data_IF_356970859877
#
_entry.id   IF_356970859877
#
_cell.length_a   1.000
_cell.length_b   1.000
_cell.length_c   1.000
_cell.angle_alpha   90.00
_cell.angle_beta   90.00
_cell.angle_gamma   90.00
#
_symmetry.space_group_name_H-M   'P 1'
#
loop_
_entity.id
_entity.type
_entity.pdbx_description
1 polymer ?
#
# COMPACT_ATOMS: atom_id res chain seq x y z
N UNK A 1 -19.56 -9.78 -8.59
CA UNK A 1 -18.44 -8.84 -8.39
C UNK A 1 -18.82 -7.56 -7.83
N UNK A 2 -18.30 -7.65 -6.77
CA UNK A 2 -18.71 -6.73 -5.63
C UNK A 2 -17.79 -6.03 -5.18
N UNK A 3 -16.52 -5.15 -4.90
CA UNK A 3 -15.53 -5.00 -3.96
C UNK A 3 -14.81 -3.25 -4.21
N UNK A 4 -16.25 -2.56 -4.51
CA UNK A 4 -15.73 -1.09 -4.95
C UNK A 4 -17.10 -0.12 -4.73
N UNK A 5 -17.73 -0.41 -3.39
CA UNK A 5 -19.30 0.22 -2.83
C UNK A 5 -19.58 0.34 -1.65
N UNK A 6 -19.04 0.68 -0.91
CA UNK A 6 -18.70 1.40 0.50
C UNK A 6 -17.59 2.09 1.23
N UNK A 7 -17.34 3.11 0.40
CA UNK A 7 -16.01 4.15 1.03
C UNK A 7 -16.40 5.24 0.66
N UNK A 8 -17.15 5.86 2.05
CA UNK A 8 -17.58 6.86 2.37
C UNK A 8 -16.43 7.93 2.31
N UNK A 9 -16.62 9.08 2.24
CA UNK A 9 -16.13 10.26 0.66
C UNK A 9 -14.97 10.71 1.87
N UNK A 10 -14.35 10.23 2.80
CA UNK A 10 -12.87 10.40 3.53
C UNK A 10 -11.78 9.10 3.66
N UNK A 11 -12.61 7.91 3.21
CA UNK A 11 -12.13 6.39 3.48
C UNK A 11 -12.25 5.74 2.16
N UNK A 12 -12.62 6.48 1.01
CA UNK A 12 -12.23 5.75 -0.38
C UNK A 12 -11.19 6.50 -0.78
N UNK A 13 -10.51 7.49 -0.21
CA UNK A 13 -8.96 8.35 -0.52
C UNK A 13 -7.97 7.72 0.35
N UNK A 14 -8.30 7.23 1.76
CA UNK A 14 -7.49 6.75 2.22
C UNK A 14 -7.14 5.49 2.10
N UNK A 15 -8.05 4.38 1.58
CA UNK A 15 -7.87 2.95 1.46
C UNK A 15 -7.26 2.97 0.18
N UNK A 16 -6.76 4.10 -0.98
CA UNK A 16 -6.46 3.82 -2.31
C UNK A 16 -5.22 4.33 -1.82
N UNK A 17 -4.93 5.63 -1.54
CA UNK A 17 -3.48 5.79 -1.18
C UNK A 17 -2.71 5.11 -0.04
N UNK A 18 -3.07 4.28 0.83
CA UNK A 18 -2.81 3.03 1.28
C UNK A 18 -2.47 1.97 0.25
N UNK A 19 -2.83 1.50 -0.72
CA UNK A 19 -3.03 0.60 -1.59
C UNK A 19 -1.46 1.49 -2.96
N UNK A 20 -1.84 2.55 -2.86
CA UNK A 20 -0.73 2.99 -3.90
C UNK A 20 0.69 3.44 -2.89
N UNK A 21 0.91 3.33 -2.13
CA UNK A 21 2.25 2.89 -0.81
C UNK A 21 2.48 1.81 -0.95
N UNK A 22 1.80 0.94 -0.59
CA UNK A 22 2.27 -0.64 -0.15
C UNK A 22 2.78 -1.21 -1.93
N UNK A 23 1.93 -0.44 -2.89
CA UNK A 23 2.39 -0.75 -4.71
C UNK A 23 4.16 0.23 -4.76
N UNK A 24 4.10 1.47 -3.99
CA UNK A 24 5.38 1.88 -4.36
C UNK A 24 4.79 2.95 -5.82
N UNK A 25 3.79 3.18 -6.01
CA UNK A 25 3.27 4.14 -6.75
C UNK A 25 3.23 5.91 -6.64
N UNK A 26 3.29 5.83 -5.77
CA UNK A 26 3.55 7.47 -5.04
C UNK A 26 4.55 8.14 -5.35
N UNK A 27 4.60 9.40 -6.03
CA UNK A 27 5.28 10.31 -5.47
C UNK A 27 6.58 10.65 -4.30
N UNK A 28 7.96 11.30 -4.45
CA UNK A 28 8.70 11.13 -3.25
C UNK A 28 7.64 11.70 -2.15
N UNK A 29 7.21 12.86 -2.58
CA UNK A 29 6.91 13.71 -1.31
C UNK A 29 5.26 13.39 -0.80
N UNK A 30 4.91 12.50 -1.28
CA UNK A 30 3.29 11.90 -1.08
C UNK A 30 4.05 10.50 -0.38
N UNK A 31 4.95 9.41 -0.56
CA UNK A 31 5.34 8.69 -0.11
C UNK A 31 5.97 9.13 1.48
N UNK A 32 6.44 10.72 1.12
CA UNK A 32 6.52 11.03 2.65
C UNK A 32 5.32 11.39 3.76
N UNK A 33 4.85 11.83 3.30
CA UNK A 33 3.61 12.04 3.53
C UNK A 33 2.82 10.52 4.28
N UNK A 34 2.64 9.94 3.89
CA UNK A 34 2.21 8.43 3.80
C UNK A 34 2.63 7.58 5.09
N UNK A 35 4.41 7.96 4.83
CA UNK A 35 5.53 7.46 5.71
C UNK A 35 5.27 8.01 7.01
N UNK A 36 4.75 9.82 7.58
CA UNK A 36 4.63 10.12 8.56
C UNK A 36 3.14 9.80 9.00
N UNK A 37 2.34 9.67 8.01
CA UNK A 37 0.44 9.05 8.56
C UNK A 37 0.50 7.81 8.94
N UNK A 38 1.49 7.00 8.40
CA UNK A 38 1.53 5.19 9.28
C UNK A 38 1.75 5.26 10.82
N UNK A 39 2.84 6.15 11.32
CA UNK A 39 3.84 6.50 12.30
C UNK A 39 2.48 7.38 13.19
N UNK A 40 1.91 8.33 12.69
CA UNK A 40 0.67 9.02 13.71
C UNK A 40 -0.86 8.34 13.54
N UNK A 41 -1.31 7.95 12.89
CA UNK A 41 -2.47 7.05 12.53
C UNK A 41 -2.54 5.70 12.24
N UNK A 42 -2.55 5.15 13.15
CA UNK A 42 -3.02 4.28 13.60
C UNK A 42 -4.17 2.95 12.64
N UNK A 43 -5.28 4.12 12.50
CA UNK A 43 -6.26 3.39 11.32
C UNK A 43 -5.88 3.38 9.69
N UNK A 44 -4.84 4.47 9.56
CA UNK A 44 -4.26 3.92 8.41
C UNK A 44 -3.12 3.10 8.43
N UNK A 45 -2.09 3.21 9.09
CA UNK A 45 -1.42 1.76 9.30
C UNK A 45 -1.86 0.71 9.16
N UNK A 46 -3.46 0.40 9.66
CA UNK A 46 -4.12 -1.22 9.61
C UNK A 46 -4.90 -1.17 7.93
N UNK A 47 -4.56 -0.03 7.58
CA UNK A 47 -4.69 -0.39 5.83
C UNK A 47 -3.57 0.09 5.17
N UNK A 48 -2.72 0.05 5.36
CA UNK A 48 -1.46 -0.63 4.89
C UNK A 48 -0.84 -2.04 5.23
N UNK A 49 -1.29 -2.40 6.25
CA UNK A 49 -1.07 -3.96 7.00
C UNK A 49 -1.71 -4.56 6.07
N UNK A 50 -3.40 -4.72 5.85
CA UNK A 50 -4.32 -5.26 5.13
C UNK A 50 -3.48 -5.06 3.84
N UNK A 51 -3.40 -4.25 2.93
CA UNK A 51 -3.09 -4.04 1.66
C UNK A 51 -1.72 -5.13 1.60
N UNK A 52 -0.52 -5.07 2.52
CA UNK A 52 0.93 -5.83 2.26
C UNK A 52 0.62 -7.01 2.56
N UNK A 53 -0.87 -7.60 3.32
CA UNK A 53 -0.88 -9.40 3.74
C UNK A 53 -1.66 -9.46 2.24
N UNK A 54 -2.56 -8.87 1.63
CA UNK A 54 -3.23 -9.07 0.37
C UNK A 54 -2.39 -9.09 -0.69
N UNK A 55 -1.46 -8.29 -1.29
CA UNK A 55 -0.42 -8.19 -2.66
C UNK A 55 0.71 -9.49 -1.79
N UNK A 56 0.95 -9.79 -0.57
CA UNK A 56 2.11 -10.63 -0.01
C UNK A 56 2.12 -11.53 -1.41
N UNK A 57 0.89 -12.57 -1.58
CA UNK A 57 1.51 -13.51 -2.20
C UNK A 57 1.58 -13.54 -4.04
N UNK A 58 1.44 -11.80 -4.31
CA UNK A 58 1.47 -11.37 -5.81
C UNK A 58 3.25 -11.60 -6.07
N UNK A 59 3.98 -11.25 -4.73
CA UNK A 59 5.52 -11.35 -5.07
C UNK A 59 6.09 -12.91 -4.92
N UNK A 60 5.00 -13.71 -4.67
CA UNK A 60 5.26 -15.68 -4.79
C UNK A 60 5.63 -15.89 -6.23
N UNK A 61 4.59 -14.98 -6.84
CA UNK A 61 4.98 -15.59 -8.68
C UNK A 61 6.25 -15.47 -9.42
N UNK A 62 7.19 -14.32 -8.50
CA UNK A 62 8.27 -13.86 -8.97
C UNK A 62 9.23 -14.29 -7.88
N UNK A 63 10.25 -15.30 -8.73
CA UNK A 63 11.37 -15.82 -7.91
C UNK A 63 12.56 -15.11 -7.80
N UNK A 64 13.45 -15.38 -6.45
CA UNK A 64 14.22 -14.39 -5.97
C UNK A 64 15.68 -14.67 -7.55
N UNK A 65 16.19 -13.96 -7.63
CA UNK A 65 16.64 -13.09 -8.86
C UNK A 65 18.01 -13.18 -8.23
N UNK A 66 19.15 -14.02 -8.62
CA UNK A 66 20.42 -13.69 -8.04
C UNK A 66 21.02 -12.04 -8.55
N UNK A 67 21.43 -10.66 -7.70
CA UNK A 67 21.62 -9.55 -8.49
C UNK A 67 23.17 -9.82 -9.57
N UNK A 68 23.58 -9.76 -10.82
CA UNK A 68 23.94 -9.26 -11.06
C UNK A 68 26.00 -9.38 -10.54
N UNK A 69 26.54 -10.18 -10.90
CA UNK A 69 27.92 -9.46 -10.32
C UNK A 69 28.87 -8.54 -11.36
N UNK A 70 28.85 -7.48 -10.62
CA UNK A 70 29.91 -6.25 -10.67
C UNK A 70 31.34 -6.50 -10.87
#
# INVERSE_FOLDING_TARGET
MTLAEENGPERGGDDLFAAEYVLGVLAADERQIASRRIEADAAFARLVDRWEVHLSPMAAAYPETEPPIR
#
